data_IF_619498858005
#
_entry.id   IF_619498858005
#
_cell.length_a   1.000
_cell.length_b   1.000
_cell.length_c   1.000
_cell.angle_alpha   90.00
_cell.angle_beta   90.00
_cell.angle_gamma   90.00
#
_symmetry.space_group_name_H-M   'P 1'
#
loop_
_entity.id
_entity.type
_entity.pdbx_description
1 polymer ?
#
# COMPACT_ATOMS: atom_id res chain seq x y z
N UNK A 1 -16.59 -10.52 -9.94
CA UNK A 1 -15.72 -11.68 -10.70
C UNK A 1 -14.82 -11.76 -8.70
N UNK A 2 -14.34 -12.62 -8.32
CA UNK A 2 -13.59 -13.45 -7.53
C UNK A 2 -12.25 -13.71 -8.43
N UNK A 3 -11.12 -12.61 -7.65
CA UNK A 3 -9.76 -13.16 -7.98
C UNK A 3 -9.54 -14.27 -7.28
N UNK A 4 -9.22 -15.45 -7.62
CA UNK A 4 -8.98 -16.48 -6.29
C UNK A 4 -7.30 -16.32 -5.93
N UNK A 5 -7.25 -16.43 -3.79
CA UNK A 5 -6.21 -16.37 -3.67
C UNK A 5 -5.23 -17.77 -4.06
N UNK A 6 -3.42 -17.08 -4.99
CA UNK A 6 -3.06 -18.25 -5.05
C UNK A 6 -3.22 -19.26 -6.06
N UNK A 7 -4.32 -19.28 -6.54
CA UNK A 7 -4.63 -20.80 -7.60
C UNK A 7 -4.18 -20.70 -8.99
N UNK A 8 -3.02 -21.45 -8.73
CA UNK A 8 -2.92 -21.90 -10.66
C UNK A 8 -3.52 -20.82 -11.90
N UNK A 9 -2.50 -19.85 -12.38
CA UNK A 9 -2.35 -19.61 -13.69
C UNK A 9 -1.67 -21.19 -14.38
N UNK A 10 -2.23 -21.20 -15.22
CA UNK A 10 -1.72 -22.38 -16.21
C UNK A 10 -0.36 -21.99 -17.13
N UNK A 11 0.04 -20.33 -17.04
CA UNK A 11 0.81 -19.60 -17.52
C UNK A 11 1.96 -19.44 -16.46
N UNK A 12 1.98 -20.01 -14.90
CA UNK A 12 2.38 -19.70 -13.77
C UNK A 12 2.78 -18.62 -13.19
N UNK A 13 2.07 -17.33 -14.13
CA UNK A 13 2.20 -15.73 -13.20
C UNK A 13 1.86 -15.84 -11.86
N UNK A 14 2.94 -14.98 -11.16
CA UNK A 14 3.39 -14.82 -10.02
C UNK A 14 3.42 -13.44 -9.81
N UNK A 15 2.07 -13.11 -8.70
CA UNK A 15 1.60 -11.86 -9.05
C UNK A 15 2.18 -11.17 -7.03
N UNK A 16 3.93 -11.21 -6.85
CA UNK A 16 4.78 -10.82 -6.45
C UNK A 16 4.84 -8.93 -6.49
N UNK A 17 4.82 -8.29 -5.11
CA UNK A 17 4.98 -6.91 -4.72
C UNK A 17 5.78 -6.30 -6.47
N UNK A 18 5.10 -5.32 -7.01
CA UNK A 18 5.92 -4.46 -7.90
C UNK A 18 5.15 -2.92 -7.70
N UNK A 19 5.78 -1.93 -8.23
CA UNK A 19 5.52 -0.87 -8.38
C UNK A 19 5.77 -0.24 -6.66
N UNK A 20 5.79 1.34 -7.08
CA UNK A 20 6.03 2.04 -5.47
C UNK A 20 4.88 1.78 -4.29
N UNK A 21 3.70 0.57 -4.46
CA UNK A 21 3.11 0.25 -3.42
C UNK A 21 3.59 -1.04 -3.24
N UNK A 22 3.97 -1.84 -3.72
CA UNK A 22 4.44 -2.92 -3.91
C UNK A 22 3.24 -4.31 -3.98
N UNK A 23 2.59 -3.51 -4.97
CA UNK A 23 1.08 -4.08 -5.39
C UNK A 23 0.89 -5.76 -5.84
N UNK A 24 0.47 -6.79 -4.37
CA UNK A 24 0.79 -8.32 -4.34
C UNK A 24 -0.56 -8.51 -4.58
N UNK A 25 -0.78 -9.98 -5.29
CA UNK A 25 -1.57 -11.11 -5.20
C UNK A 25 -2.85 -10.16 -6.11
N UNK A 26 -3.46 -11.35 -6.95
CA UNK A 26 -4.09 -11.67 -8.03
C UNK A 26 -5.75 -10.83 -8.19
N UNK A 27 -5.98 -10.80 -6.84
CA UNK A 27 -7.52 -10.05 -5.73
C UNK A 27 -6.81 -8.49 -6.09
N UNK A 28 -5.39 -7.83 -6.06
CA UNK A 28 -5.36 -6.60 -6.47
C UNK A 28 -4.99 -5.99 -7.93
N UNK A 29 -4.15 -6.83 -8.45
CA UNK A 29 -4.38 -6.64 -9.73
C UNK A 29 -5.45 -6.61 -10.59
N UNK A 30 -6.33 -7.83 -10.35
CA UNK A 30 -7.30 -7.41 -11.05
C UNK A 30 -8.34 -6.34 -10.84
N UNK A 31 -8.79 -6.26 -10.01
CA UNK A 31 -9.32 -4.60 -9.49
C UNK A 31 -8.90 -3.37 -10.18
N UNK A 32 -7.63 -2.92 -9.77
CA UNK A 32 -6.83 -2.18 -10.41
C UNK A 32 -6.62 -2.24 -11.89
N UNK A 33 -6.63 -2.99 -12.58
CA UNK A 33 -6.56 -2.68 -14.34
C UNK A 33 -8.21 -2.62 -14.78
N UNK A 34 -8.87 -3.07 -13.94
CA UNK A 34 -9.81 -2.56 -14.54
C UNK A 34 -10.52 -1.22 -14.15
N UNK A 35 -10.24 -0.63 -12.78
CA UNK A 35 -10.50 0.64 -12.23
C UNK A 35 -9.53 1.25 -13.41
N UNK A 36 -8.26 0.94 -13.58
CA UNK A 36 -7.27 2.08 -14.02
C UNK A 36 -7.42 1.94 -15.84
N UNK A 37 -8.10 0.52 -16.44
CA UNK A 37 -7.16 0.33 -17.85
C UNK A 37 -9.14 -0.04 -18.33
N UNK A 38 -9.69 -0.22 -17.34
CA UNK A 38 -11.14 -0.90 -18.22
C UNK A 38 -11.33 -2.26 -18.52
N UNK A 39 -9.97 -3.02 -18.32
CA UNK A 39 -10.01 -4.45 -19.04
C UNK A 39 -8.87 -5.41 -17.69
N UNK A 40 -8.47 -6.36 -18.05
CA UNK A 40 -7.39 -6.91 -17.20
C UNK A 40 -6.08 -7.28 -17.72
N UNK A 41 -6.01 -6.30 -18.21
CA UNK A 41 -4.40 -6.22 -18.89
C UNK A 41 -3.24 -6.47 -17.86
N UNK A 42 -3.39 -5.41 -16.22
CA UNK A 42 -2.44 -5.46 -15.23
C UNK A 42 -2.90 -7.54 -14.89
N UNK A 43 -3.55 -7.85 -15.11
CA UNK A 43 -3.88 -9.45 -14.39
C UNK A 43 -2.95 -10.21 -15.53
N UNK A 44 -3.06 -9.81 -16.88
CA UNK A 44 -2.35 -11.04 -17.65
C UNK A 44 -0.68 -10.47 -17.70
N UNK A 45 -0.51 -8.86 -17.67
CA UNK A 45 0.97 -8.54 -17.96
C UNK A 45 0.89 -7.87 -16.80
N UNK A 46 1.22 -8.48 -15.48
CA UNK A 46 1.57 -7.76 -14.43
C UNK A 46 2.90 -7.17 -14.21
N UNK A 47 3.94 -7.37 -15.17
CA UNK A 47 4.83 -6.71 -15.43
C UNK A 47 5.31 -5.02 -15.69
N UNK A 48 4.26 -4.80 -16.55
CA UNK A 48 3.84 -3.32 -16.76
C UNK A 48 3.98 -2.33 -15.41
N UNK A 49 3.33 -2.98 -14.30
CA UNK A 49 3.30 -2.22 -12.71
C UNK A 49 4.58 -2.00 -12.79
N UNK A 50 5.81 -2.62 -12.76
CA UNK A 50 6.77 -2.27 -12.59
C UNK A 50 7.92 -1.39 -13.59
N UNK A 51 7.78 -1.66 -14.81
CA UNK A 51 7.94 -1.30 -16.07
C UNK A 51 7.44 0.81 -16.43
N UNK A 52 6.65 0.36 -16.62
CA UNK A 52 5.68 1.47 -16.40
C UNK A 52 5.37 2.64 -15.67
N UNK A 53 5.88 4.01 -15.50
CA UNK A 53 6.30 4.60 -14.31
C UNK A 53 4.65 5.56 -14.06
N UNK A 54 3.57 5.67 -15.11
CA UNK A 54 2.39 6.07 -14.51
C UNK A 54 1.03 4.72 -14.09
N UNK A 55 1.78 3.26 -14.64
CA UNK A 55 0.76 2.47 -13.71
C UNK A 55 1.56 1.90 -12.40
N UNK A 56 2.65 2.42 -12.29
CA UNK A 56 3.53 2.12 -11.00
C UNK A 56 2.50 3.47 -10.14
N UNK A 57 2.66 5.00 -10.59
CA UNK A 57 1.81 5.39 -9.11
C UNK A 57 0.20 4.97 -9.29
N UNK A 58 -0.62 4.79 -10.72
CA UNK A 58 -1.32 4.68 -10.95
C UNK A 58 -1.96 3.36 -9.50
N UNK A 59 -1.31 2.52 -9.65
CA UNK A 59 -1.55 1.52 -9.27
C UNK A 59 -1.79 1.53 -7.16
N UNK A 60 -0.58 2.52 -7.38
CA UNK A 60 -0.38 3.09 -5.69
C UNK A 60 -1.37 3.79 -5.36
N UNK A 61 -1.98 4.33 -6.11
CA UNK A 61 -3.09 5.93 -5.63
C UNK A 61 -4.30 4.53 -6.04
N UNK A 62 -4.20 4.40 -6.80
CA UNK A 62 -5.56 3.07 -6.52
C UNK A 62 -5.57 2.39 -5.33
N UNK A 63 -4.61 1.82 -5.11
CA UNK A 63 -4.71 1.11 -3.54
C UNK A 63 -4.57 1.74 -2.36
N UNK A 64 -4.40 3.22 -2.67
CA UNK A 64 -5.00 3.97 -1.38
C UNK A 64 -6.03 4.47 -1.28
N UNK A 65 -6.73 4.63 -2.51
CA UNK A 65 -8.03 5.26 -2.30
C UNK A 65 -9.07 3.49 -2.02
N UNK A 66 -8.47 2.87 -2.45
CA UNK A 66 -9.67 1.74 -2.73
C UNK A 66 -9.67 0.84 -1.12
N UNK A 67 -9.02 1.03 -0.87
CA UNK A 67 -8.06 -0.24 0.28
C UNK A 67 -7.55 0.63 1.51
N UNK A 68 -6.46 2.27 1.84
CA UNK A 68 -6.49 2.20 2.48
C UNK A 68 -7.21 3.99 3.21
N UNK A 69 -7.52 4.65 2.26
CA UNK A 69 -8.29 6.24 2.45
C UNK A 69 -9.46 5.82 3.15
N UNK A 70 -10.28 5.02 3.39
CA UNK A 70 -11.45 4.86 4.22
C UNK A 70 -11.10 3.84 6.05
N UNK A 71 -10.12 3.56 5.67
CA UNK A 71 -9.63 2.93 6.96
C UNK A 71 -10.33 4.04 7.97
N UNK A 72 -10.25 3.51 9.33
CA UNK A 72 -10.61 3.95 10.20
C UNK A 72 -9.25 4.10 11.11
N UNK A 73 -9.40 5.70 11.32
CA UNK A 73 -7.96 6.41 11.66
C UNK A 73 -7.20 7.02 10.59
N UNK A 74 -7.17 6.36 9.35
CA UNK A 74 -6.63 7.38 8.45
C UNK A 74 -7.12 8.53 8.16
N UNK A 75 -8.50 8.18 8.27
CA UNK A 75 -9.90 9.67 7.91
C UNK A 75 -9.41 10.34 9.13
N UNK A 76 -8.78 10.28 9.81
CA UNK A 76 -8.23 11.31 11.20
C UNK A 76 -6.76 11.96 10.98
N UNK A 77 -6.26 11.15 10.13
CA UNK A 77 -5.23 11.98 10.08
C UNK A 77 -3.79 11.36 10.42
N UNK A 78 -4.61 10.27 11.44
CA UNK A 78 -3.46 9.27 12.16
C UNK A 78 -2.70 8.50 11.50
N UNK A 79 -1.48 8.59 11.28
CA UNK A 79 -0.02 8.28 10.16
C UNK A 79 -0.15 6.41 10.70
N UNK A 80 -0.30 6.23 11.85
CA UNK A 80 0.42 4.69 12.55
C UNK A 80 -1.06 4.07 11.94
N UNK A 81 -2.29 4.64 11.64
CA UNK A 81 -3.35 3.70 10.94
C UNK A 81 -3.57 3.37 9.61
N UNK A 82 -2.42 4.16 8.94
CA UNK A 82 -1.89 4.05 7.51
C UNK A 82 -0.85 2.65 7.26
N UNK A 83 0.14 2.80 8.21
CA UNK A 83 0.80 1.89 8.17
C UNK A 83 -0.31 0.54 8.64
N UNK A 84 -0.38 0.23 10.00
CA UNK A 84 -1.60 -1.03 10.11
C UNK A 84 -2.56 -0.68 8.85
N UNK A 85 -3.30 -0.13 8.12
CA UNK A 85 -3.97 -0.71 7.15
C UNK A 85 -3.39 -0.97 6.12
N UNK A 86 -1.98 -0.92 6.08
CA UNK A 86 -1.13 -1.35 4.63
C UNK A 86 -0.45 -2.55 5.07
N UNK A 87 0.36 -2.88 6.26
CA UNK A 87 1.03 -4.14 6.95
C UNK A 87 1.09 -4.36 8.37
N UNK A 88 -0.23 -4.15 8.81
CA UNK A 88 -0.15 -4.04 10.21
C UNK A 88 -0.36 -5.26 11.02
N UNK A 89 -0.26 -6.57 10.46
CA UNK A 89 0.19 -7.85 10.88
C UNK A 89 1.77 -8.02 11.07
N UNK A 90 2.71 -7.05 10.33
CA UNK A 90 3.64 -7.54 10.57
C UNK A 90 4.24 -6.09 10.87
N UNK A 91 3.79 -5.36 10.95
CA UNK A 91 4.31 -3.86 11.28
C UNK A 91 3.79 -3.49 12.84
N UNK A 92 2.88 -3.61 13.03
CA UNK A 92 1.71 -2.77 14.02
C UNK A 92 1.60 -4.22 14.96
N UNK A 93 1.49 -5.43 14.84
CA UNK A 93 1.30 -6.70 16.01
C UNK A 93 2.53 -6.32 17.27
N UNK A 94 3.54 -5.63 17.13
CA UNK A 94 5.01 -5.38 17.91
C UNK A 94 4.78 -4.19 18.31
N UNK A 95 5.53 -3.27 19.43
CA UNK A 95 5.84 -2.31 20.31
C UNK A 95 7.82 -2.15 19.25
N UNK A 96 7.51 -1.15 18.95
CA UNK A 96 8.80 -0.98 18.53
C UNK A 96 9.39 -1.06 17.02
N UNK A 97 8.72 -1.34 16.22
CA UNK A 97 9.07 -2.29 14.79
C UNK A 97 9.87 -1.22 14.13
N UNK A 98 10.70 -1.97 13.07
CA UNK A 98 11.98 -1.04 12.69
C UNK A 98 11.26 -0.55 11.21
N UNK A 99 10.66 -1.32 10.87
CA UNK A 99 10.05 -1.16 9.47
C UNK A 99 8.89 0.61 9.93
N UNK A 100 7.72 0.29 10.90
CA UNK A 100 7.19 1.37 10.86
C UNK A 100 7.71 2.48 11.32
N UNK A 101 9.26 2.40 12.14
CA UNK A 101 9.77 3.47 12.05
C UNK A 101 10.46 3.95 10.69
N UNK A 102 11.12 3.02 10.06
CA UNK A 102 11.55 3.62 9.00
C UNK A 102 10.71 4.25 8.20
N UNK A 103 9.18 4.24 8.01
CA UNK A 103 7.94 4.78 7.58
C UNK A 103 7.94 6.24 8.26
N UNK A 104 7.76 6.24 9.29
CA UNK A 104 7.59 7.36 10.04
C UNK A 104 8.44 8.29 9.85
N UNK A 105 10.18 8.03 9.38
CA UNK A 105 11.15 8.64 9.82
C UNK A 105 10.79 9.72 7.90
N UNK A 106 10.81 8.24 7.39
CA UNK A 106 10.39 9.23 5.58
C UNK A 106 8.96 10.02 5.59
N UNK A 107 8.23 10.15 6.82
CA UNK A 107 6.97 10.53 6.61
C UNK A 107 7.63 12.18 7.13
N UNK A 108 8.26 12.04 7.88
CA UNK A 108 8.78 13.85 8.73
C UNK A 108 9.60 14.16 8.29
N UNK A 109 10.66 13.45 7.61
CA UNK A 109 11.10 14.08 6.41
C UNK A 109 10.23 15.00 5.07
N UNK A 110 9.55 14.60 4.76
CA UNK A 110 8.63 15.09 3.76
C UNK A 110 7.27 15.95 4.37
N UNK A 111 7.13 15.72 5.59
CA UNK A 111 6.50 16.95 6.46
C UNK A 111 7.23 18.08 6.44
N UNK A 112 8.61 17.78 6.93
CA UNK A 112 9.62 18.75 7.29
C UNK A 112 9.60 19.97 6.38
N UNK A 113 9.77 19.05 5.09
CA UNK A 113 9.88 20.33 3.60
C UNK A 113 8.67 20.69 3.10
N UNK A 114 7.81 20.27 3.55
CA UNK A 114 6.14 20.42 2.66
C UNK A 114 5.10 21.01 3.40
N UNK A 115 5.36 20.31 4.73
CA UNK A 115 4.01 21.11 5.61
C UNK A 115 4.95 20.93 7.02
N UNK A 116 5.46 21.85 6.98
CA UNK A 116 6.42 21.68 8.73
C UNK A 116 5.70 22.47 10.07
N UNK A 117 4.28 22.65 9.45
CA UNK A 117 3.33 22.78 10.80
C UNK A 117 2.56 21.67 11.47
N UNK A 118 2.50 20.57 10.69
CA UNK A 118 2.09 19.35 10.65
C UNK A 118 2.79 18.44 11.53
N UNK A 119 1.84 18.31 12.84
CA UNK A 119 2.21 17.43 13.70
C UNK A 119 2.04 16.19 13.52
N UNK A 120 2.88 14.71 13.35
CA UNK A 120 2.63 13.45 13.06
C UNK A 120 1.90 12.55 13.62
N UNK A 121 0.67 12.54 14.13
CA UNK A 121 -0.25 11.70 15.05
C UNK A 121 0.69 10.38 14.78
N UNK A 122 0.77 9.48 15.65
CA UNK A 122 1.16 7.78 15.16
C UNK A 122 0.35 7.35 15.75
N UNK A 123 -0.73 7.55 16.37
CA UNK A 123 -1.99 6.62 16.74
C UNK A 123 -2.42 5.51 15.55
N UNK A 124 -2.70 4.49 16.24
CA UNK A 124 -3.30 3.11 14.77
C UNK A 124 -2.29 2.10 14.94
N UNK A 125 -0.81 1.88 15.39
CA UNK A 125 0.12 1.37 15.21
C UNK A 125 1.25 1.18 16.01
N UNK A 126 1.02 -0.32 17.03
CA UNK A 126 1.57 -0.33 17.78
C UNK A 126 3.30 -0.34 17.76
N UNK A 127 3.56 -0.66 16.53
CA UNK A 127 4.91 -0.39 16.08
C UNK A 127 5.77 0.64 16.32
N UNK A 128 4.74 1.91 16.31
CA UNK A 128 5.58 3.55 16.72
C UNK A 128 5.01 3.54 18.31
N UNK A 129 4.40 2.92 18.83
CA UNK A 129 4.52 2.60 20.46
C UNK A 129 5.95 2.64 21.28
N UNK A 130 6.30 3.50 22.12
CA UNK A 130 7.39 3.49 23.12
C UNK A 130 8.95 3.94 21.82
N UNK A 131 8.98 5.02 21.11
CA UNK A 131 9.95 5.41 20.43
C UNK A 131 10.99 6.46 21.51
#
# INVERSE_FOLDING_TARGET
>A
MAFPNGSYDPNKTVYFGRGYLQLTWAYNYGPASLDLLGNLDLLIHPERVANEPDLSWGTAFWYWKAKLHSAAGVTKGQFGASINAINGDLECSKVNNESAKSRLEIYKKLLGKYAPTIKVDTAGCKGLERL
#
